data_IF_032301886434
#
_entry.id   IF_032301886434
#
_cell.length_a   1.000
_cell.length_b   1.000
_cell.length_c   1.000
_cell.angle_alpha   90.00
_cell.angle_beta   90.00
_cell.angle_gamma   90.00
#
_symmetry.space_group_name_H-M   'P 1'
#
loop_
_entity.id
_entity.type
_entity.pdbx_description
1 polymer ?
#
# COMPACT_ATOMS: atom_id res chain seq x y z
N UNK A 1 16.21 12.17 7.29
CA UNK A 1 15.36 11.37 7.28
C UNK A 1 15.27 10.58 5.98
N UNK A 2 15.45 8.83 6.02
CA UNK A 2 15.78 8.59 4.57
C UNK A 2 14.60 8.10 4.05
N UNK A 3 14.28 7.95 3.00
CA UNK A 3 12.61 7.46 2.11
C UNK A 3 13.04 6.35 1.27
N UNK A 4 12.23 5.52 1.60
CA UNK A 4 12.21 4.03 0.50
C UNK A 4 11.45 4.77 -0.56
N UNK A 5 12.44 4.79 -2.32
CA UNK A 5 11.73 5.78 -3.18
C UNK A 5 11.34 5.08 -3.64
N UNK A 6 8.87 5.02 -3.51
CA UNK A 6 8.59 3.99 -4.87
C UNK A 6 8.01 4.58 -5.63
N UNK A 7 9.16 3.77 -6.45
CA UNK A 7 9.01 4.00 -8.03
C UNK A 7 7.82 3.45 -8.77
N UNK A 8 7.39 2.09 -8.15
CA UNK A 8 6.31 2.03 -8.73
C UNK A 8 5.11 1.59 -7.63
N UNK A 9 3.97 2.50 -7.86
CA UNK A 9 2.78 2.48 -6.96
C UNK A 9 2.67 0.72 -6.55
N UNK A 10 2.13 0.91 -5.39
CA UNK A 10 1.13 -0.38 -4.72
C UNK A 10 -0.15 0.03 -4.31
N UNK A 11 -0.69 1.31 -5.37
CA UNK A 11 -1.63 1.96 -4.78
C UNK A 11 -3.19 1.23 -4.95
N UNK A 12 -3.01 0.34 -6.15
CA UNK A 12 -4.37 -0.50 -6.52
C UNK A 12 -3.93 -1.90 -5.99
N UNK A 13 -3.23 -1.89 -5.36
CA UNK A 13 -3.47 -3.43 -4.41
C UNK A 13 -3.99 -3.33 -3.18
N UNK A 14 -3.12 -1.94 -2.67
CA UNK A 14 -3.87 -1.56 -1.42
C UNK A 14 -5.95 -1.26 -1.49
N UNK A 15 -6.14 -0.59 -2.46
CA UNK A 15 -7.15 -0.13 -3.01
C UNK A 15 -8.40 -1.81 -3.08
N UNK A 16 -7.65 -2.68 -3.66
CA UNK A 16 -8.17 -4.28 -4.07
C UNK A 16 -8.36 -4.34 -2.37
N UNK A 17 -7.18 -4.64 -1.51
CA UNK A 17 -7.49 -5.01 -0.35
C UNK A 17 -8.22 -4.76 0.45
N UNK A 18 -8.04 -3.05 1.08
CA UNK A 18 -9.17 -2.40 1.23
C UNK A 18 -10.72 -2.75 1.07
N UNK A 19 -10.99 -2.89 -0.01
CA UNK A 19 -12.44 -3.09 -0.62
C UNK A 19 -13.17 -4.53 0.05
N UNK A 20 -11.76 -5.68 -0.53
CA UNK A 20 -11.82 -6.99 0.26
C UNK A 20 -12.26 -6.92 1.74
N UNK A 21 -11.73 -6.50 2.57
CA UNK A 21 -12.46 -6.10 3.78
C UNK A 21 -13.01 -4.99 4.24
N UNK A 22 -13.95 -4.70 3.38
CA UNK A 22 -15.44 -3.97 3.36
C UNK A 22 -14.83 -2.38 3.57
N UNK A 23 -13.96 -2.20 4.15
CA UNK A 23 -13.49 -0.55 4.88
C UNK A 23 -13.52 0.66 4.04
N UNK A 24 -13.99 1.58 4.28
CA UNK A 24 -14.09 2.91 3.72
C UNK A 24 -12.65 3.41 4.18
N UNK A 25 -12.41 4.55 3.03
CA UNK A 25 -10.81 5.07 3.39
C UNK A 25 -10.99 5.57 4.82
N UNK A 26 -11.88 6.24 5.05
CA UNK A 26 -12.18 6.67 6.70
C UNK A 26 -11.70 5.31 7.81
N UNK A 27 -12.37 4.47 7.45
CA UNK A 27 -12.30 3.44 8.51
C UNK A 27 -10.85 2.69 8.71
N UNK A 28 -9.84 2.65 7.54
CA UNK A 28 -9.01 2.40 7.39
C UNK A 28 -8.04 3.09 8.19
N UNK A 29 -8.06 4.38 7.65
CA UNK A 29 -7.44 5.21 8.64
C UNK A 29 -7.37 5.54 10.10
N UNK A 30 -8.71 5.29 10.51
CA UNK A 30 -8.89 5.17 11.84
C UNK A 30 -8.35 3.73 12.33
N UNK A 31 -8.11 2.84 11.64
CA UNK A 31 -7.41 1.60 12.27
C UNK A 31 -6.08 1.75 12.29
N UNK A 32 -5.44 2.92 11.22
CA UNK A 32 -4.28 3.05 11.00
C UNK A 32 -3.91 3.86 12.56
N UNK A 33 -4.45 4.82 12.80
CA UNK A 33 -4.51 5.95 13.83
C UNK A 33 -4.43 5.31 14.87
N UNK A 34 -5.06 4.43 15.19
CA UNK A 34 -5.22 2.95 16.65
C UNK A 34 -4.13 2.44 16.94
N UNK A 35 -3.22 2.42 15.93
CA UNK A 35 -1.92 1.22 15.92
C UNK A 35 -0.76 2.13 15.62
N UNK A 36 -0.62 3.72 15.87
CA UNK A 36 -0.05 5.00 16.34
C UNK A 36 0.65 5.39 14.58
N UNK A 37 -0.25 4.99 13.09
CA UNK A 37 -0.09 5.96 12.42
C UNK A 37 -0.75 7.48 12.53
N UNK A 38 -0.06 7.93 12.10
CA UNK A 38 0.02 9.66 11.81
C UNK A 38 -0.83 10.02 10.01
N UNK A 39 -0.83 9.10 9.61
CA UNK A 39 -1.69 9.40 8.34
C UNK A 39 -2.92 9.94 8.46
N UNK A 40 -3.52 10.47 7.30
CA UNK A 40 -4.75 11.33 7.61
C UNK A 40 -5.54 10.43 5.93
N UNK A 41 -6.59 10.49 6.09
CA UNK A 41 -7.31 10.20 4.84
C UNK A 41 -7.23 10.61 3.62
N UNK A 42 -6.91 12.31 3.38
CA UNK A 42 -6.60 12.25 2.50
C UNK A 42 -4.85 11.89 2.01
N UNK A 43 -4.55 11.83 2.80
CA UNK A 43 -2.68 11.36 2.31
C UNK A 43 -2.96 9.62 2.21
N UNK A 44 -4.12 8.97 2.25
CA UNK A 44 -4.69 7.51 1.81
C UNK A 44 -4.75 7.47 0.51
N UNK A 45 -5.54 7.91 0.62
CA UNK A 45 -6.75 8.42 -0.39
C UNK A 45 -5.58 8.66 -1.82
N UNK A 46 -4.37 9.59 -1.47
CA UNK A 46 -3.56 9.66 -2.67
C UNK A 46 -2.58 8.55 -2.80
N UNK A 47 -2.57 7.63 -1.72
CA UNK A 47 -1.16 6.58 -2.26
C UNK A 47 -2.15 5.78 -2.65
N UNK A 48 -3.43 5.56 -2.54
CA UNK A 48 -4.27 4.32 -3.47
C UNK A 48 -4.46 5.13 -5.10
N UNK A 49 -4.56 6.36 -5.14
CA UNK A 49 -4.44 6.62 -6.10
C UNK A 49 -2.72 6.81 -7.27
N UNK A 50 -1.87 6.18 -6.33
CA UNK A 50 -0.53 6.73 -6.74
C UNK A 50 0.55 7.82 -6.86
N UNK A 51 0.03 8.78 -6.21
CA UNK A 51 -0.08 10.12 -6.12
C UNK A 51 1.18 10.48 -4.94
N UNK A 52 1.36 9.81 -3.72
CA UNK A 52 2.20 9.75 -2.42
C UNK A 52 2.66 8.46 -2.55
N UNK A 53 3.66 8.33 -1.79
CA UNK A 53 4.26 7.15 -1.48
C UNK A 53 3.75 6.89 -0.16
N UNK A 54 3.79 5.91 0.65
CA UNK A 54 3.54 5.63 1.61
C UNK A 54 4.61 5.41 2.65
N UNK A 55 4.93 5.23 4.05
CA UNK A 55 5.73 4.86 5.22
C UNK A 55 5.85 3.55 5.62
N UNK A 56 6.85 3.21 5.52
CA UNK A 56 7.20 1.15 5.97
C UNK A 56 6.60 1.33 7.33
N UNK A 57 6.57 2.09 7.91
CA UNK A 57 5.33 1.61 9.24
C UNK A 57 4.40 1.72 9.03
N UNK A 58 3.78 2.67 7.85
CA UNK A 58 2.17 2.24 7.59
C UNK A 58 2.23 0.69 6.93
N UNK A 59 2.62 0.67 6.20
CA UNK A 59 2.68 -0.31 5.22
C UNK A 59 2.54 -1.89 6.25
N UNK A 60 3.86 -2.04 7.06
CA UNK A 60 3.57 -2.79 8.51
C UNK A 60 2.39 -3.14 9.33
N UNK A 61 1.71 -1.79 9.17
CA UNK A 61 0.26 -1.65 9.94
C UNK A 61 -0.63 -2.43 9.13
N UNK A 62 -0.65 -2.18 7.86
CA UNK A 62 -1.37 -2.55 6.33
C UNK A 62 -1.65 -4.00 6.73
N UNK A 63 -0.16 -4.43 6.53
CA UNK A 63 -0.22 -6.32 6.78
C UNK A 63 -0.78 -7.04 8.05
N UNK A 64 -0.89 -6.03 9.25
CA UNK A 64 -1.62 -6.50 10.56
C UNK A 64 -2.77 -6.25 10.24
N UNK A 65 -3.49 -5.30 9.90
CA UNK A 65 -4.97 -4.92 9.71
C UNK A 65 -5.81 -5.69 8.65
N UNK A 66 -5.16 -6.42 8.18
CA UNK A 66 -5.45 -7.15 6.93
C UNK A 66 -4.91 -8.86 6.98
N UNK A 67 -3.94 -8.61 8.12
CA UNK A 67 -3.86 -10.17 8.32
C UNK A 67 -3.20 -11.35 6.97
N UNK A 68 -2.22 -10.55 6.23
CA UNK A 68 -1.67 -11.23 4.69
C UNK A 68 -0.22 -11.05 4.90
N UNK A 69 0.17 -11.92 3.72
CA UNK A 69 1.59 -11.88 3.64
C UNK A 69 1.90 -10.25 2.88
N UNK A 70 3.00 -9.69 3.37
CA UNK A 70 3.39 -9.24 2.34
C UNK A 70 3.30 -8.87 0.96
N UNK A 71 3.35 -10.07 0.43
CA UNK A 71 3.62 -10.46 -1.35
C UNK A 71 2.07 -10.24 -1.64
N UNK A 72 1.23 -10.02 -0.75
CA UNK A 72 -0.22 -9.26 -1.02
C UNK A 72 0.09 -7.80 -1.37
N UNK A 73 0.36 -7.44 -1.33
CA UNK A 73 0.91 -5.84 -1.39
C UNK A 73 1.30 -5.29 -2.42
N UNK A 74 1.99 -6.21 -2.89
CA UNK A 74 3.29 -6.18 -4.19
C UNK A 74 2.51 -7.08 -5.56
N UNK A 75 1.27 -7.65 -5.37
CA UNK A 75 0.99 -8.49 -6.25
C UNK A 75 0.99 -7.83 -7.41
N UNK A 76 1.04 -8.90 -8.42
CA UNK A 76 1.28 -8.24 -9.89
C UNK A 76 2.26 -7.22 -10.43
N UNK A 77 3.01 -6.69 -9.08
CA UNK A 77 4.31 -5.76 -9.96
C UNK A 77 5.28 -6.08 -10.56
N UNK A 78 6.08 -5.93 -11.06
CA UNK A 78 6.75 -6.15 -12.09
C UNK A 78 8.00 -5.15 -12.19
N UNK A 79 9.21 -4.46 -11.76
CA UNK A 79 10.03 -4.00 -12.44
C UNK A 79 10.27 -3.48 -13.84
N UNK A 80 10.07 -2.26 -14.17
CA UNK A 80 9.89 -2.19 -15.31
C UNK A 80 11.34 -2.36 -16.35
N UNK A 81 12.02 -2.68 -15.67
CA UNK A 81 13.54 -3.14 -16.15
C UNK A 81 13.94 -4.61 -15.95
N UNK A 82 12.97 -5.23 -15.80
CA UNK A 82 13.17 -6.75 -16.14
C UNK A 82 12.55 -6.90 -17.66
N UNK A 83 13.22 -7.64 -18.29
CA UNK A 83 12.71 -8.11 -19.54
C UNK A 83 11.86 -9.17 -19.61
N UNK A 84 10.69 -9.06 -19.96
CA UNK A 84 9.70 -10.16 -19.53
C UNK A 84 9.82 -11.29 -19.94
N UNK A 85 10.04 -12.15 -18.71
CA UNK A 85 10.35 -13.48 -18.85
C UNK A 85 9.59 -14.03 -20.38
N UNK A 86 10.09 -14.63 -21.45
CA UNK A 86 9.78 -14.97 -22.41
C UNK A 86 10.00 -14.00 -23.66
N UNK A 87 11.29 -13.49 -23.56
CA UNK A 87 12.28 -12.58 -24.10
C UNK A 87 13.93 -13.53 -24.72
N UNK A 88 13.43 -14.78 -24.04
CA UNK A 88 14.99 -15.03 -24.21
C UNK A 88 14.86 -16.46 -24.58
#
# INVERSE_FOLDING_TARGET
MNKFIQDISIGENLLRLRKAYGLSQADLVSELQLRGSTMSRNTYSKIENGVRNIKISDLILLKVIYDVDFSELFDGLIPSDIPKLGQL
#
